data_IF_443657235978
#
_entry.id   IF_443657235978
#
_cell.length_a   1.000
_cell.length_b   1.000
_cell.length_c   1.000
_cell.angle_alpha   90.00
_cell.angle_beta   90.00
_cell.angle_gamma   90.00
#
_symmetry.space_group_name_H-M   'P 1'
#
loop_
_entity.id
_entity.type
_entity.pdbx_description
1 polymer ?
#
# COMPACT_ATOMS: atom_id res chain seq x y z
N UNK A 1 8.04 14.65 46.93
CA UNK A 1 8.02 15.17 45.87
C UNK A 1 9.14 14.30 45.05
N UNK A 2 10.77 14.49 45.50
CA UNK A 2 11.79 14.61 44.94
C UNK A 2 11.55 13.04 43.99
N UNK A 3 11.47 12.26 45.14
CA UNK A 3 11.27 10.67 44.70
C UNK A 3 10.22 10.05 43.44
N UNK A 4 9.52 10.98 43.40
CA UNK A 4 8.01 10.97 42.31
C UNK A 4 8.44 11.36 41.11
N UNK A 5 9.47 12.36 41.17
CA UNK A 5 9.82 13.07 39.98
C UNK A 5 10.81 12.09 39.63
N UNK A 6 11.27 11.49 40.19
CA UNK A 6 12.90 10.39 39.70
C UNK A 6 11.98 9.33 39.37
N UNK A 7 11.40 8.66 39.93
CA UNK A 7 10.34 7.32 39.41
C UNK A 7 9.90 7.42 37.95
N UNK A 8 9.53 8.88 37.67
CA UNK A 8 8.63 9.04 36.91
C UNK A 8 9.68 9.92 35.69
N UNK A 9 11.05 9.96 35.45
CA UNK A 9 11.46 9.98 35.02
C UNK A 9 12.44 8.92 34.64
N UNK A 10 12.79 7.89 35.61
CA UNK A 10 13.16 6.47 34.98
C UNK A 10 12.16 5.73 34.11
N UNK A 11 11.57 6.32 34.94
CA UNK A 11 10.06 5.45 33.85
C UNK A 11 10.15 5.53 32.59
N UNK A 12 10.01 7.14 32.11
CA UNK A 12 10.18 7.15 31.08
C UNK A 12 11.46 7.10 30.00
N UNK A 13 12.42 6.91 30.65
CA UNK A 13 13.78 6.42 30.53
C UNK A 13 13.92 4.67 29.98
N UNK A 14 12.76 4.34 30.76
CA UNK A 14 12.74 2.54 30.74
C UNK A 14 12.39 2.57 29.33
N UNK A 15 11.32 3.45 29.31
CA UNK A 15 9.96 3.61 27.92
C UNK A 15 10.80 3.52 26.64
N UNK A 16 11.57 4.60 26.73
CA UNK A 16 12.30 5.19 25.32
C UNK A 16 13.59 4.08 25.48
N UNK A 17 14.07 2.99 26.25
CA UNK A 17 15.21 2.77 26.05
C UNK A 17 14.54 1.45 25.19
N UNK A 18 13.31 0.73 25.98
CA UNK A 18 12.48 -0.51 25.48
C UNK A 18 11.89 -0.35 23.81
N UNK A 19 11.14 0.93 23.69
CA UNK A 19 11.26 1.34 22.22
C UNK A 19 12.52 1.44 20.97
N UNK A 20 13.55 1.82 21.51
CA UNK A 20 14.92 1.92 20.85
C UNK A 20 15.61 0.43 20.78
N UNK A 21 15.38 -0.57 21.49
CA UNK A 21 15.62 -1.76 21.42
C UNK A 21 14.85 -2.46 20.26
N UNK A 22 13.38 -2.66 20.61
CA UNK A 22 12.31 -2.70 19.62
C UNK A 22 12.68 -2.53 18.36
N UNK A 23 13.05 -1.17 17.61
CA UNK A 23 13.41 -0.51 16.76
C UNK A 23 14.64 -1.35 16.18
N UNK A 24 15.85 -1.34 17.22
CA UNK A 24 16.94 -1.81 16.36
C UNK A 24 16.32 -3.68 16.62
N UNK A 25 15.89 -4.08 17.05
CA UNK A 25 15.61 -5.65 16.77
C UNK A 25 14.63 -5.29 15.39
N UNK A 26 13.55 -5.08 15.16
CA UNK A 26 12.70 -4.92 13.71
C UNK A 26 13.55 -4.47 12.94
N UNK A 27 14.78 -3.72 12.22
CA UNK A 27 15.45 -2.66 11.70
C UNK A 27 16.32 -4.28 10.95
N UNK A 28 16.74 -5.04 12.06
CA UNK A 28 18.01 -5.92 11.91
C UNK A 28 17.52 -7.69 11.59
N UNK A 29 16.92 -7.83 12.40
CA UNK A 29 16.50 -9.29 12.59
C UNK A 29 15.43 -9.73 11.42
N UNK A 30 16.27 -10.53 11.01
CA UNK A 30 15.61 -10.74 9.32
C UNK A 30 14.46 -12.18 9.76
N UNK A 31 14.67 -12.73 11.08
CA UNK A 31 13.52 -13.64 11.59
C UNK A 31 11.78 -12.78 11.38
N UNK A 32 12.09 -11.55 12.39
CA UNK A 32 10.77 -11.29 12.50
C UNK A 32 10.39 -10.37 10.98
N UNK A 33 10.94 -10.11 9.97
CA UNK A 33 10.92 -9.98 8.98
C UNK A 33 10.06 -11.32 7.84
N UNK A 34 10.29 -12.23 8.37
CA UNK A 34 10.10 -13.62 7.69
C UNK A 34 8.59 -13.52 8.08
N UNK A 35 8.15 -13.82 9.83
CA UNK A 35 7.37 -13.69 10.18
C UNK A 35 6.26 -12.97 10.18
N UNK A 36 6.81 -11.29 9.81
CA UNK A 36 5.50 -10.62 8.84
C UNK A 36 5.32 -10.66 7.57
N UNK A 37 6.39 -11.12 6.95
CA UNK A 37 5.99 -11.32 5.52
C UNK A 37 4.94 -13.32 5.28
N UNK A 38 5.15 -14.34 6.00
CA UNK A 38 4.25 -15.47 5.87
C UNK A 38 2.81 -14.84 6.65
N UNK A 39 2.70 -13.71 7.55
CA UNK A 39 1.19 -13.67 7.63
C UNK A 39 0.39 -12.68 6.84
N UNK A 40 1.37 -11.84 6.24
CA UNK A 40 1.10 -10.65 5.05
C UNK A 40 -0.12 -11.86 3.93
N UNK A 41 1.45 -12.43 3.75
CA UNK A 41 0.84 -13.44 2.91
C UNK A 41 -0.38 -14.67 2.89
N UNK A 42 -0.44 -15.32 4.40
CA UNK A 42 -1.21 -15.63 4.72
C UNK A 42 -3.01 -14.87 4.72
N UNK A 43 -3.17 -13.74 5.17
CA UNK A 43 -3.77 -12.81 5.17
C UNK A 43 -4.34 -12.59 3.61
N UNK A 44 -3.42 -11.98 2.49
CA UNK A 44 -4.50 -11.75 1.52
C UNK A 44 -5.01 -13.07 0.75
N UNK A 45 -4.22 -14.38 1.02
CA UNK A 45 -4.96 -15.53 0.59
C UNK A 45 -6.26 -15.49 0.90
N UNK A 46 -6.51 -15.77 2.57
CA UNK A 46 -7.34 -15.30 3.25
C UNK A 46 -8.79 -14.69 3.25
N UNK A 47 -8.00 -13.69 2.50
CA UNK A 47 -9.20 -12.44 2.76
C UNK A 47 -9.47 -12.58 1.28
N UNK A 48 -8.47 -12.16 0.21
CA UNK A 48 -8.86 -12.05 -1.02
C UNK A 48 -9.17 -13.22 -1.90
N UNK A 49 -8.49 -14.32 -1.33
CA UNK A 49 -8.00 -15.33 -2.25
C UNK A 49 -7.23 -15.55 -3.50
N UNK A 50 -6.41 -14.35 -3.21
CA UNK A 50 -5.04 -14.32 -3.85
C UNK A 50 -3.76 -15.17 -3.60
N UNK A 51 -2.78 -15.83 -4.51
CA UNK A 51 -1.60 -15.75 -4.18
C UNK A 51 -0.53 -14.73 -3.92
N UNK A 52 -0.30 -14.75 -2.82
CA UNK A 52 0.55 -13.54 -2.92
C UNK A 52 2.27 -14.02 -2.52
N UNK A 53 2.86 -13.15 -3.33
CA UNK A 53 4.58 -13.86 -3.22
C UNK A 53 5.39 -12.07 -3.10
N UNK A 54 5.99 -12.59 -2.22
CA UNK A 54 6.72 -11.45 -1.46
C UNK A 54 8.49 -12.45 -1.60
N UNK A 55 9.40 -11.13 -2.09
CA UNK A 55 10.70 -11.62 -1.76
C UNK A 55 11.04 -11.35 -0.49
N UNK A 56 11.13 -9.81 -0.38
CA UNK A 56 11.71 -9.41 1.06
C UNK A 56 10.92 -8.57 1.79
N UNK A 57 11.09 -8.32 3.09
CA UNK A 57 10.19 -7.24 3.44
C UNK A 57 11.62 -6.48 4.50
N UNK A 58 11.23 -5.35 4.83
CA UNK A 58 11.90 -4.83 5.13
C UNK A 58 11.16 -3.42 6.16
N UNK A 59 11.67 -3.25 7.29
CA UNK A 59 10.67 -2.79 8.64
C UNK A 59 11.81 -1.30 8.55
N UNK A 60 11.74 0.01 8.24
CA UNK A 60 12.87 1.22 8.28
C UNK A 60 11.80 2.21 9.21
N UNK A 61 12.42 2.61 10.19
CA UNK A 61 11.35 3.73 10.99
C UNK A 61 12.05 5.09 10.30
N UNK A 62 10.74 6.25 10.46
CA UNK A 62 11.36 7.42 10.02
C UNK A 62 10.32 8.18 11.42
N UNK A 63 11.09 8.46 12.15
CA UNK A 63 10.83 9.24 13.57
C UNK A 63 10.54 8.02 14.00
N UNK A 64 8.91 8.20 14.62
CA UNK A 64 8.31 7.22 15.58
C UNK A 64 6.97 6.61 14.30
N UNK A 65 6.88 6.81 13.14
CA UNK A 65 6.34 5.87 12.33
C UNK A 65 6.93 4.81 11.41
N UNK A 66 6.59 3.77 11.40
CA UNK A 66 7.51 2.26 10.49
C UNK A 66 6.86 3.19 9.37
N UNK A 67 7.93 2.03 8.22
CA UNK A 67 8.22 2.20 7.38
C UNK A 67 8.09 0.72 6.52
N UNK A 68 7.04 -0.13 6.26
CA UNK A 68 7.32 -1.28 5.79
C UNK A 68 7.60 -1.22 3.95
N UNK A 69 8.87 -1.70 4.11
CA UNK A 69 9.59 -1.70 2.51
C UNK A 69 9.12 -3.18 2.29
N UNK A 70 8.88 -3.45 0.71
CA UNK A 70 8.41 -4.25 -0.17
C UNK A 70 8.95 -4.16 -1.09
N UNK A 71 9.72 -5.93 -1.54
CA UNK A 71 10.76 -5.71 -2.44
C UNK A 71 9.44 -7.16 -3.37
N UNK A 72 9.52 -6.34 -4.70
CA UNK A 72 8.99 -7.63 -5.60
C UNK A 72 7.90 -8.35 -5.07
N UNK A 73 6.89 -6.99 -5.11
CA UNK A 73 5.13 -7.95 -4.54
C UNK A 73 4.60 -8.53 -6.25
N UNK A 74 4.12 -10.10 -5.67
CA UNK A 74 3.37 -10.34 -6.81
C UNK A 74 1.94 -10.72 -6.32
N UNK A 75 0.82 -10.70 -7.02
CA UNK A 75 -0.47 -10.76 -6.61
C UNK A 75 -0.54 -12.15 -7.87
N UNK A 76 -1.28 -13.28 -7.57
CA UNK A 76 -1.69 -14.03 -8.55
C UNK A 76 -3.11 -14.73 -8.27
N UNK A 77 -3.46 -15.14 -9.46
CA UNK A 77 -4.85 -15.69 -9.24
C UNK A 77 -5.10 -16.85 -9.13
N UNK A 78 -5.71 -17.80 -8.19
CA UNK A 78 -5.67 -19.52 -8.19
C UNK A 78 -5.35 -20.03 -9.70
N UNK A 79 -5.45 -19.37 -10.62
CA UNK A 79 -5.09 -20.17 -11.75
C UNK A 79 -3.74 -19.65 -11.68
N UNK A 80 -2.94 -19.16 -11.17
CA UNK A 80 -1.81 -18.72 -11.33
C UNK A 80 -1.19 -17.85 -12.35
N UNK A 81 -2.29 -16.71 -12.53
CA UNK A 81 -2.35 -15.43 -13.55
C UNK A 81 -1.55 -14.84 -12.50
N UNK A 82 -0.93 -13.85 -12.89
CA UNK A 82 -0.75 -12.07 -13.03
C UNK A 82 -1.71 -11.57 -12.47
N UNK A 83 -2.15 -10.98 -11.68
CA UNK A 83 -2.83 -9.93 -11.48
C UNK A 83 -1.79 -8.60 -11.36
N UNK A 84 -1.38 -8.64 -10.31
CA UNK A 84 -0.30 -7.23 -10.02
C UNK A 84 1.19 -7.70 -9.90
N UNK A 85 1.87 -7.07 -10.06
CA UNK A 85 3.29 -6.75 -9.80
C UNK A 85 4.36 -5.74 -10.03
N UNK A 86 4.50 -5.92 -8.50
CA UNK A 86 5.54 -4.33 -8.42
C UNK A 86 6.84 -4.77 -8.26
N UNK A 87 7.39 -4.26 -8.15
CA UNK A 87 9.17 -4.63 -8.07
C UNK A 87 9.77 -3.85 -6.86
N UNK A 88 9.10 -2.66 -6.16
CA UNK A 88 9.52 -2.01 -4.90
C UNK A 88 7.78 -1.43 -4.85
N UNK A 89 7.35 -1.18 -3.34
CA UNK A 89 6.53 -0.90 -2.85
C UNK A 89 6.60 -0.71 -0.69
N UNK A 90 6.28 0.33 -0.80
CA UNK A 90 6.11 1.06 0.63
C UNK A 90 4.99 1.56 1.35
N UNK A 91 4.51 0.97 2.40
CA UNK A 91 3.74 1.06 3.48
C UNK A 91 3.95 1.87 4.83
N UNK A 92 3.51 3.29 4.75
CA UNK A 92 3.53 3.74 5.88
C UNK A 92 2.79 3.81 6.98
N UNK A 93 3.01 3.58 8.56
CA UNK A 93 2.16 3.43 9.25
C UNK A 93 2.18 4.40 10.17
N UNK A 94 0.82 4.99 10.76
CA UNK A 94 0.67 5.95 11.62
C UNK A 94 0.45 4.97 12.97
N UNK A 95 1.81 4.98 13.73
CA UNK A 95 1.95 4.08 14.89
C UNK A 95 1.05 5.02 16.39
N UNK A 96 0.95 6.24 16.12
CA UNK A 96 -0.43 6.53 16.92
C UNK A 96 -1.54 6.68 17.38
N UNK A 97 -1.25 6.84 15.85
CA UNK A 97 -3.09 6.80 15.41
C UNK A 97 -3.54 5.00 15.36
N UNK A 98 -2.14 4.00 15.16
CA UNK A 98 -2.69 3.00 15.10
C UNK A 98 -3.34 2.16 16.74
N UNK A 99 -2.26 2.97 17.75
CA UNK A 99 -1.78 2.72 19.37
C UNK A 99 -3.27 3.54 19.67
N UNK A 100 -3.87 3.89 19.32
CA UNK A 100 -4.95 5.21 19.91
C UNK A 100 -6.00 4.59 19.56
N UNK A 101 -6.49 3.68 18.23
CA UNK A 101 -7.59 3.32 17.57
C UNK A 101 -7.33 1.72 17.80
N UNK A 102 -6.40 1.08 18.46
CA UNK A 102 -5.92 -0.56 18.54
C UNK A 102 -6.11 -0.92 17.46
N UNK A 103 -6.07 -0.49 16.13
CA UNK A 103 -6.01 -1.10 14.84
C UNK A 103 -5.03 -0.80 13.77
N UNK A 104 -4.76 -1.26 12.81
CA UNK A 104 -3.59 -0.37 12.16
C UNK A 104 -3.95 0.22 11.10
N UNK A 105 -3.36 1.41 11.57
CA UNK A 105 -3.44 2.73 10.70
C UNK A 105 -2.20 2.82 9.57
N UNK A 106 -3.15 2.93 7.89
CA UNK A 106 -2.04 2.85 6.95
C UNK A 106 -2.59 4.26 6.88
N UNK A 107 -1.29 5.06 6.94
CA UNK A 107 -1.20 6.54 6.09
C UNK A 107 -0.96 6.60 4.32
N UNK A 108 0.06 6.02 4.43
CA UNK A 108 0.30 5.87 2.90
C UNK A 108 0.93 4.42 1.84
N UNK A 109 0.16 4.55 0.86
CA UNK A 109 0.76 3.19 0.00
C UNK A 109 1.39 3.57 -1.02
N UNK A 110 2.96 3.56 -1.55
CA UNK A 110 3.75 3.89 -2.25
C UNK A 110 3.72 2.58 -3.48
N UNK A 111 3.95 2.74 -4.75
CA UNK A 111 3.57 1.52 -4.78
C UNK A 111 4.62 2.33 -6.86
N UNK A 112 5.84 1.73 -7.08
CA UNK A 112 6.66 2.48 -7.83
C UNK A 112 6.72 1.40 -8.51
N UNK A 113 7.27 1.59 -10.47
CA UNK A 113 7.44 0.89 -11.14
C UNK A 113 6.39 -0.28 -11.71
N UNK A 114 5.19 0.07 -11.29
CA UNK A 114 4.04 -1.26 -11.67
C UNK A 114 3.91 -0.78 -13.31
N UNK A 115 3.31 -1.77 -13.78
CA UNK A 115 1.90 -2.21 -14.76
C UNK A 115 0.79 -2.50 -14.52
N UNK A 116 0.03 -1.45 -14.17
CA UNK A 116 -1.38 -1.91 -13.99
C UNK A 116 -2.30 -2.18 -15.13
N UNK A 117 -2.76 -3.43 -15.19
CA UNK A 117 -3.73 -3.79 -16.79
C UNK A 117 -5.17 -3.48 -15.86
N UNK A 118 -6.16 -2.87 -16.66
CA UNK A 118 -7.28 -2.64 -16.31
C UNK A 118 -8.39 -3.13 -17.72
N UNK A 119 -9.16 -3.99 -17.39
CA UNK A 119 -10.26 -4.30 -18.60
C UNK A 119 -11.76 -3.65 -18.25
N UNK A 120 -11.81 -2.91 -19.50
CA UNK A 120 -13.52 -2.60 -18.89
C UNK A 120 -14.33 -2.85 -20.08
N UNK A 121 -15.13 -3.88 -19.61
CA UNK A 121 -16.55 -4.68 -19.69
C UNK A 121 -17.58 -3.76 -20.02
N UNK A 122 -18.46 -2.82 -21.34
CA UNK A 122 -19.16 -2.51 -20.37
C UNK A 122 -19.06 -1.00 -20.19
N UNK A 123 -19.94 -1.11 -18.99
CA UNK A 123 -19.82 0.25 -17.99
C UNK A 123 -18.66 -0.17 -16.56
N UNK A 124 -17.94 -1.25 -16.57
CA UNK A 124 -17.38 -2.14 -15.65
C UNK A 124 -16.07 -2.13 -15.95
N UNK A 125 -15.26 -1.63 -14.60
CA UNK A 125 -13.67 -1.56 -15.00
C UNK A 125 -12.99 -2.70 -13.94
N UNK A 126 -12.40 -3.59 -14.47
CA UNK A 126 -11.84 -4.80 -13.53
C UNK A 126 -10.14 -4.45 -13.71
N UNK A 127 -9.67 -4.83 -12.52
CA UNK A 127 -8.12 -5.36 -12.35
C UNK A 127 -7.95 -6.52 -13.07
N UNK A 128 -7.52 -6.69 -13.57
CA UNK A 128 -6.96 -8.14 -14.49
C UNK A 128 -7.94 -9.15 -14.10
N UNK A 129 -9.64 -9.14 -14.49
CA UNK A 129 -10.51 -9.96 -14.29
C UNK A 129 -10.79 -9.88 -12.56
N UNK A 130 -10.46 -9.62 -11.82
CA UNK A 130 -11.19 -9.28 -10.51
C UNK A 130 -11.83 -8.31 -10.45
N UNK A 131 -13.19 -8.89 -10.29
CA UNK A 131 -14.13 -8.05 -10.04
C UNK A 131 -13.83 -7.01 -8.56
N UNK A 132 -13.40 -5.94 -8.35
CA UNK A 132 -12.68 -4.90 -7.52
C UNK A 132 -14.24 -4.86 -7.07
N UNK A 133 -15.45 -4.79 -7.29
CA UNK A 133 -16.77 -4.25 -6.36
C UNK A 133 -17.57 -5.70 -6.12
N UNK A 134 -16.67 -6.04 -5.28
CA UNK A 134 -17.59 -7.11 -3.77
C UNK A 134 -18.58 -5.90 -3.09
N UNK A 135 -19.76 -6.12 -3.17
CA UNK A 135 -20.27 -4.76 -2.52
C UNK A 135 -20.16 -5.78 -1.47
N UNK A 136 -19.25 -5.03 -0.33
CA UNK A 136 -19.48 -5.34 0.99
C UNK A 136 -20.20 -4.19 1.05
N UNK A 137 -21.37 -5.31 1.95
CA UNK A 137 -23.04 -4.34 2.38
C UNK A 137 -22.33 -4.22 3.74
N UNK A 138 -21.50 -3.65 4.60
CA UNK A 138 -20.75 -3.69 5.39
C UNK A 138 -20.39 -1.97 5.33
N UNK A 139 -21.15 -1.40 5.34
CA UNK A 139 -21.13 0.85 5.06
C UNK A 139 -19.97 0.85 6.61
N UNK A 140 -19.30 0.25 7.11
CA UNK A 140 -18.26 1.40 7.98
C UNK A 140 -17.35 2.21 6.81
N UNK A 141 -17.39 3.39 7.10
CA UNK A 141 -16.64 3.62 6.14
C UNK A 141 -15.29 3.74 6.34
N UNK A 142 -14.35 2.77 5.79
CA UNK A 142 -13.26 2.60 6.38
C UNK A 142 -12.24 3.61 5.10
N UNK A 143 -11.45 4.53 6.31
CA UNK A 143 -10.91 5.45 5.63
C UNK A 143 -9.49 4.82 4.89
N UNK A 144 -9.65 5.16 3.25
CA UNK A 144 -8.60 4.75 2.34
C UNK A 144 -7.41 5.57 2.43
N UNK A 145 -6.30 4.86 3.11
CA UNK A 145 -5.04 4.90 2.38
C UNK A 145 -4.59 6.30 1.63
N UNK A 146 -3.63 6.73 1.55
CA UNK A 146 -3.20 7.38 0.27
C UNK A 146 -2.60 6.39 -0.14
N UNK A 147 -2.55 6.70 -1.91
CA UNK A 147 -2.19 5.95 -2.62
C UNK A 147 -1.15 6.62 -3.38
N UNK A 148 -0.10 6.45 -4.12
CA UNK A 148 0.66 7.04 -4.84
C UNK A 148 0.97 6.06 -5.48
N UNK A 149 1.12 6.19 -6.51
CA UNK A 149 1.55 5.23 -7.90
C UNK A 149 2.53 6.17 -8.50
N UNK A 150 3.87 5.87 -8.77
CA UNK A 150 5.23 6.30 -9.67
C UNK A 150 5.54 5.47 -10.71
N UNK A 151 6.10 6.56 -11.49
CA UNK A 151 7.09 5.79 -12.88
C UNK A 151 6.23 4.00 -13.05
N UNK A 152 4.64 4.69 -13.07
CA UNK A 152 4.10 3.16 -13.79
C UNK A 152 3.18 3.11 -14.65
N UNK A 153 2.98 2.31 -15.61
CA UNK A 153 2.34 2.05 -16.48
C UNK A 153 0.72 1.53 -16.33
N UNK A 154 -0.38 2.24 -17.21
CA UNK A 154 -1.52 1.74 -16.75
C UNK A 154 -2.10 1.52 -17.91
N UNK A 155 -2.41 0.16 -18.44
CA UNK A 155 -3.15 -0.47 -19.71
C UNK A 155 -4.41 -0.52 -19.58
N UNK A 156 -5.41 0.18 -19.81
CA UNK A 156 -6.99 -0.55 -20.47
C UNK A 156 -6.99 -0.84 -21.69
N UNK A 157 -7.72 -2.00 -21.72
CA UNK A 157 -7.96 -2.91 -22.35
C UNK A 157 -9.59 -2.46 -22.33
N UNK A 158 -9.97 -2.53 -23.64
CA UNK A 158 -11.92 -2.55 -24.13
C UNK A 158 -12.25 -3.80 -24.81
N UNK A 159 -12.87 -4.33 -24.22
CA UNK A 159 -13.71 -5.77 -24.87
C UNK A 159 -14.21 -5.86 -26.14
N UNK A 160 -14.92 -4.74 -25.37
CA UNK A 160 -15.93 -4.44 -26.99
C UNK A 160 -15.00 -4.07 -28.42
N UNK A 161 -14.23 -2.93 -28.15
CA UNK A 161 -13.19 -2.39 -29.06
C UNK A 161 -12.12 -3.70 -29.47
N UNK A 162 -11.91 -4.40 -28.79
CA UNK A 162 -10.05 -4.98 -28.49
C UNK A 162 -9.37 -4.09 -28.58
N UNK A 163 -9.58 -2.75 -28.44
CA UNK A 163 -8.31 -1.94 -28.23
C UNK A 163 -7.58 -1.62 -27.17
N UNK A 164 -6.39 -1.57 -26.75
CA UNK A 164 -5.63 -1.20 -25.53
C UNK A 164 -5.09 -0.42 -25.57
N UNK A 165 -5.21 1.02 -24.43
CA UNK A 165 -4.56 2.19 -24.66
C UNK A 165 -3.82 2.28 -23.34
N UNK A 166 -2.23 2.56 -24.00
CA UNK A 166 -1.51 2.45 -22.53
C UNK A 166 -0.96 4.07 -22.34
N UNK A 167 -0.88 4.41 -20.79
CA UNK A 167 -0.66 5.24 -20.05
C UNK A 167 0.81 5.32 -19.22
N UNK A 168 1.67 6.27 -19.64
CA UNK A 168 2.48 6.17 -18.34
C UNK A 168 2.48 7.18 -17.39
N UNK A 169 2.27 6.93 -16.17
CA UNK A 169 2.33 7.63 -15.32
C UNK A 169 3.64 8.04 -14.50
N UNK A 170 3.43 9.21 -14.27
CA UNK A 170 5.00 9.73 -13.47
C UNK A 170 4.44 9.63 -12.49
N UNK A 171 3.40 10.34 -11.70
CA UNK A 171 2.80 10.14 -10.39
C UNK A 171 1.27 10.05 -10.50
N UNK A 172 0.55 9.14 -9.68
CA UNK A 172 -0.94 9.20 -9.44
C UNK A 172 -0.95 9.30 -8.04
N UNK A 173 -1.55 10.22 -7.59
CA UNK A 173 -2.31 10.18 -5.81
C UNK A 173 -3.26 10.15 -5.87
N UNK A 174 -4.19 8.93 -5.09
CA UNK A 174 -5.08 9.33 -4.46
C UNK A 174 -5.26 9.15 -3.13
N UNK A 175 -6.36 9.68 -2.76
CA UNK A 175 -6.57 9.94 -1.41
C UNK A 175 -8.12 10.15 -1.15
N UNK A 176 -8.61 10.06 0.51
CA UNK A 176 -9.84 9.85 0.72
C UNK A 176 -9.94 10.68 1.54
N UNK A 177 -10.29 11.69 1.98
CA UNK A 177 -10.61 12.84 3.01
C UNK A 177 -11.94 13.02 3.53
N UNK A 178 -13.14 12.47 3.27
CA UNK A 178 -14.45 12.49 2.89
C UNK A 178 -15.06 12.42 1.27
N UNK A 179 -13.57 13.18 0.83
CA UNK A 179 -14.23 12.81 -1.10
C UNK A 179 -13.12 12.16 -1.64
N UNK A 180 -13.48 11.37 -2.69
CA UNK A 180 -11.65 11.03 -2.97
C UNK A 180 -11.63 12.25 -4.12
N UNK A 181 -10.03 12.02 -4.00
CA UNK A 181 -9.54 13.26 -4.39
C UNK A 181 -8.88 11.99 -5.48
N UNK A 182 -8.33 12.46 -6.56
CA UNK A 182 -7.11 11.89 -7.78
C UNK A 182 -6.23 12.84 -8.02
N UNK A 183 -5.01 13.07 -7.76
CA UNK A 183 -4.05 13.77 -8.62
C UNK A 183 -3.13 13.20 -9.86
N UNK A 184 -3.25 13.53 -10.76
CA UNK A 184 -2.94 12.23 -11.91
C UNK A 184 -1.64 13.25 -12.59
N UNK A 185 -0.65 12.61 -13.03
CA UNK A 185 0.17 13.12 -14.28
C UNK A 185 0.83 12.31 -14.90
N UNK A 186 0.28 12.31 -16.13
CA UNK A 186 0.46 10.87 -17.11
C UNK A 186 0.80 11.67 -18.27
N UNK A 187 1.86 10.69 -19.04
CA UNK A 187 2.02 10.84 -20.70
C UNK A 187 1.07 9.97 -21.42
N UNK A 188 0.61 9.89 -22.85
CA UNK A 188 0.39 9.16 -23.63
C UNK A 188 1.12 8.37 -24.51
N UNK A 189 1.41 7.94 -24.93
CA UNK A 189 2.42 6.94 -25.99
C UNK A 189 2.63 8.15 -27.26
N UNK A 190 1.74 8.67 -27.59
CA UNK A 190 1.79 9.41 -28.47
C UNK A 190 1.89 10.88 -28.37
N UNK A 191 1.75 11.48 -27.34
CA UNK A 191 2.24 12.89 -27.14
C UNK A 191 3.39 13.22 -26.52
N UNK A 192 4.34 14.08 -26.37
CA UNK A 192 5.55 14.73 -25.96
C UNK A 192 5.17 15.40 -24.74
N UNK A 193 4.16 16.09 -24.46
CA UNK A 193 3.35 16.47 -23.43
C UNK A 193 2.85 15.93 -22.24
N UNK A 194 3.02 16.34 -20.88
CA UNK A 194 2.10 15.74 -20.27
C UNK A 194 0.73 16.27 -19.72
N UNK A 195 -0.14 15.39 -19.59
CA UNK A 195 -1.53 15.93 -19.03
C UNK A 195 -1.94 15.77 -17.51
N UNK A 196 -1.95 16.61 -16.97
CA UNK A 196 -2.61 16.28 -15.28
C UNK A 196 -3.99 16.48 -15.61
N UNK A 197 -4.26 15.50 -14.73
CA UNK A 197 -5.64 15.31 -14.10
C UNK A 197 -5.91 15.89 -12.81
N UNK A 198 -6.99 16.89 -12.79
CA UNK A 198 -7.59 16.27 -10.93
C UNK A 198 -8.39 16.54 -10.70
N UNK A 199 -9.28 15.21 -10.35
CA UNK A 199 -10.15 15.41 -9.67
C UNK A 199 -10.54 15.39 -8.10
N UNK A 200 -11.46 16.40 -7.41
CA UNK A 200 -11.81 16.56 -6.19
C UNK A 200 -13.32 16.47 -5.93
#
# INVERSE_FOLDING_TARGET
MKNIIKIFFNSIFIVLFLFSVLIFISENTSTFNQSLLGSIEKKFQDSYNVITKIDSIKIKWEGINPSILISSLKLNDEKNNVIFETPASVIRVDLLKSLYQTTLNINEVVINNTTLSLTRDNSNIFINNLNLINKSNNTKSISMPKIVLKNSIIKLKDKSTKNTISFKINTLIASNNNTLNIDANFLHESSSDPITFIYR
#
